data_IF_012361283089
#
_entry.id   IF_012361283089
#
_cell.length_a   1.000
_cell.length_b   1.000
_cell.length_c   1.000
_cell.angle_alpha   90.00
_cell.angle_beta   90.00
_cell.angle_gamma   90.00
#
_symmetry.space_group_name_H-M   'P 1'
#
loop_
_entity.id
_entity.type
_entity.pdbx_description
1 polymer ?
#
# COMPACT_ATOMS: atom_id res chain seq x y z
N UNK A 1 -24.23 16.46 -2.92
CA UNK A 1 -23.67 15.25 -2.82
C UNK A 1 -22.12 14.95 -2.22
N UNK A 2 -21.95 14.38 -1.42
CA UNK A 2 -20.10 14.52 -1.77
C UNK A 2 -19.23 13.75 -1.99
N UNK A 3 -18.81 13.57 -3.62
CA UNK A 3 -18.39 12.72 -4.39
C UNK A 3 -17.42 11.59 -3.40
N UNK A 4 -17.08 10.66 -4.04
CA UNK A 4 -16.28 9.79 -3.32
C UNK A 4 -15.05 9.17 -4.99
N UNK A 5 -13.74 9.44 -4.33
CA UNK A 5 -13.08 8.64 -5.17
C UNK A 5 -12.32 7.53 -4.70
N UNK A 6 -11.95 6.58 -5.71
CA UNK A 6 -11.33 5.11 -5.49
C UNK A 6 -9.98 5.72 -5.83
N UNK A 7 -8.78 4.95 -4.84
CA UNK A 7 -7.51 5.50 -5.57
C UNK A 7 -7.05 3.96 -4.99
N UNK A 8 -6.34 3.58 -6.78
CA UNK A 8 -6.18 1.96 -6.71
C UNK A 8 -4.92 1.95 -7.21
N UNK A 9 -3.95 1.63 -5.86
CA UNK A 9 -2.49 1.32 -5.83
C UNK A 9 -2.30 0.12 -5.85
N UNK A 10 -1.26 0.21 -7.47
CA UNK A 10 -0.43 -1.73 -7.09
C UNK A 10 0.45 -1.79 -5.96
N UNK A 11 0.62 -3.55 -6.30
CA UNK A 11 1.74 -3.21 -5.10
C UNK A 11 2.97 -2.65 -5.50
N UNK A 12 3.22 -2.88 -6.49
CA UNK A 12 4.91 -2.44 -7.23
C UNK A 12 4.53 -1.35 -6.52
N UNK A 13 3.77 -0.35 -6.56
CA UNK A 13 4.00 0.94 -6.12
C UNK A 13 4.66 1.53 -5.19
N UNK A 14 3.85 0.65 -4.08
CA UNK A 14 4.29 0.34 -2.73
C UNK A 14 5.72 0.44 -2.21
N UNK A 15 6.55 -1.15 -2.96
CA UNK A 15 7.79 -1.58 -3.29
C UNK A 15 8.00 -2.26 -4.66
N UNK A 16 9.42 -1.22 -4.99
CA UNK A 16 9.73 -1.81 -5.60
C UNK A 16 10.86 -2.95 -5.69
N UNK A 17 10.61 -4.27 -6.21
CA UNK A 17 11.44 -5.40 -6.40
C UNK A 17 12.62 -5.68 -6.89
N UNK A 18 12.81 -4.37 -8.03
CA UNK A 18 14.45 -4.09 -8.33
C UNK A 18 14.74 -2.79 -8.24
N UNK A 19 14.11 -1.17 -7.53
CA UNK A 19 14.82 -0.35 -7.68
C UNK A 19 14.96 0.03 -6.02
N UNK A 20 15.84 0.96 -5.89
CA UNK A 20 16.08 1.91 -4.80
C UNK A 20 14.82 1.87 -3.66
N UNK A 21 14.87 2.00 -2.67
CA UNK A 21 14.14 2.61 -1.68
C UNK A 21 13.63 3.65 -1.69
N UNK A 22 14.25 4.30 -2.18
CA UNK A 22 14.32 5.65 -2.48
C UNK A 22 13.11 6.02 -3.24
N UNK A 23 12.75 5.32 -4.54
CA UNK A 23 11.53 5.52 -5.34
C UNK A 23 10.19 5.27 -5.05
N UNK A 24 10.35 4.10 -3.41
CA UNK A 24 9.29 4.00 -3.12
C UNK A 24 8.85 4.30 -2.32
N UNK A 25 9.71 5.56 -0.85
CA UNK A 25 8.83 6.50 -0.69
C UNK A 25 8.50 7.83 -1.54
N UNK A 26 9.53 8.24 -2.48
CA UNK A 26 8.79 9.29 -3.21
C UNK A 26 7.17 9.05 -4.20
N UNK A 27 7.30 7.43 -4.83
CA UNK A 27 5.53 7.31 -4.80
C UNK A 27 4.56 7.51 -3.83
N UNK A 28 5.24 6.75 -2.84
CA UNK A 28 4.05 6.98 -1.46
C UNK A 28 4.19 8.85 -1.11
N UNK A 29 4.67 9.08 -1.14
CA UNK A 29 4.95 10.92 -0.89
C UNK A 29 3.84 11.29 -1.83
N UNK A 30 3.78 11.18 -3.07
CA UNK A 30 3.23 11.22 -4.26
C UNK A 30 1.55 11.02 -3.82
N UNK A 31 1.41 9.59 -3.70
CA UNK A 31 0.24 9.31 -3.38
C UNK A 31 -0.54 10.08 -2.38
N UNK A 32 0.52 10.25 -1.04
CA UNK A 32 -0.08 10.90 0.08
C UNK A 32 -0.82 12.20 0.03
N UNK A 33 -0.04 12.84 -1.53
CA UNK A 33 -0.06 14.46 -1.34
C UNK A 33 -1.26 14.49 -2.36
N UNK A 34 -1.42 13.30 -2.98
CA UNK A 34 -2.82 13.30 -4.48
C UNK A 34 -3.74 13.31 -3.54
N UNK A 35 -3.90 11.99 -2.55
CA UNK A 35 -5.14 12.02 -1.14
C UNK A 35 -5.70 13.09 -0.58
N UNK A 36 -4.33 13.91 -0.14
CA UNK A 36 -4.81 15.17 0.57
C UNK A 36 -5.50 16.27 0.08
N UNK A 37 -4.98 16.33 -1.53
CA UNK A 37 -5.91 17.24 -2.25
C UNK A 37 -7.24 16.68 -2.55
N UNK A 38 -7.32 15.58 -2.54
CA UNK A 38 -9.04 15.39 -2.90
C UNK A 38 -9.51 15.49 -1.63
N UNK A 39 -9.17 14.85 -0.20
CA UNK A 39 -9.54 15.50 1.16
C UNK A 39 -9.76 17.15 1.24
N UNK A 40 -9.18 17.60 0.88
CA UNK A 40 -9.17 19.23 0.70
C UNK A 40 -10.14 19.88 -0.31
N UNK A 41 -10.37 18.99 -1.33
CA UNK A 41 -12.12 19.18 -2.28
C UNK A 41 -12.97 18.77 -1.50
N UNK A 42 -12.82 18.07 -0.11
CA UNK A 42 -14.12 17.84 0.56
C UNK A 42 -14.87 16.24 -0.56
N UNK A 43 -14.36 15.32 -0.65
CA UNK A 43 -14.06 14.44 -1.38
C UNK A 43 -14.04 13.33 -0.13
N UNK A 44 -14.47 12.39 -0.45
CA UNK A 44 -14.40 10.82 0.50
C UNK A 44 -13.31 9.48 -0.46
N UNK A 45 -12.51 9.57 -0.17
CA UNK A 45 -11.24 8.87 -0.30
C UNK A 45 -11.56 7.33 -0.09
N UNK A 46 -11.42 6.68 -0.59
CA UNK A 46 -11.20 5.20 -0.74
C UNK A 46 -9.83 4.40 -1.17
N UNK A 47 -8.95 3.92 -0.42
CA UNK A 47 -7.46 3.23 -1.12
C UNK A 47 -7.79 1.61 -1.50
N UNK A 48 -7.63 1.45 -2.21
CA UNK A 48 -7.79 -0.34 -2.35
C UNK A 48 -6.16 -0.22 -2.70
N UNK A 49 -5.37 -1.15 -2.66
CA UNK A 49 -3.89 -1.63 -2.65
C UNK A 49 -3.83 -3.42 -2.63
N UNK A 50 -2.91 -3.62 -4.05
CA UNK A 50 -2.30 -4.85 -4.02
C UNK A 50 -1.10 -5.50 -3.14
N UNK A 51 -0.47 -6.60 -3.04
CA UNK A 51 0.55 -6.89 -2.01
C UNK A 51 0.76 -8.16 -2.63
N UNK A 52 0.79 -8.43 -4.40
CA UNK A 52 1.81 -9.36 -4.70
C UNK A 52 3.22 -9.48 -4.65
N UNK A 53 4.03 -8.05 -4.72
CA UNK A 53 5.24 -8.28 -4.48
C UNK A 53 5.89 -8.88 -3.01
N UNK A 54 5.12 -8.20 -2.15
CA UNK A 54 4.87 -8.27 -0.45
C UNK A 54 4.68 -9.99 -0.38
N UNK A 55 3.57 -10.31 -0.67
CA UNK A 55 3.52 -11.78 -0.65
C UNK A 55 4.72 -12.79 -1.43
N UNK A 56 4.82 -12.58 -2.42
CA UNK A 56 5.80 -12.85 -3.14
C UNK A 56 7.28 -13.51 -2.42
N UNK A 57 7.64 -12.19 -1.68
CA UNK A 57 8.97 -12.20 -1.03
C UNK A 57 8.94 -12.79 0.39
N UNK A 58 7.58 -12.71 0.97
CA UNK A 58 7.65 -13.66 2.21
C UNK A 58 7.48 -15.30 2.20
N UNK A 59 6.69 -15.94 0.91
CA UNK A 59 6.76 -17.01 0.58
C UNK A 59 7.89 -17.69 -0.15
N UNK A 60 9.00 -16.31 -0.76
CA UNK A 60 10.28 -17.03 -1.09
C UNK A 60 11.45 -17.18 0.23
N UNK A 61 11.03 -16.38 1.55
CA UNK A 61 11.48 -16.44 2.51
C UNK A 61 10.90 -17.72 3.56
N UNK A 62 9.88 -18.21 3.34
CA UNK A 62 8.98 -19.02 4.27
C UNK A 62 9.43 -20.91 3.45
N UNK A 63 10.61 -20.95 3.62
CA UNK A 63 11.06 -22.18 2.88
C UNK A 63 10.65 -23.38 3.06
N UNK A 64 10.13 -23.44 4.66
CA UNK A 64 9.54 -24.39 5.39
C UNK A 64 8.09 -24.80 5.39
N UNK A 65 7.89 -23.72 4.47
CA UNK A 65 6.12 -23.39 4.32
C UNK A 65 5.61 -23.94 6.09
N UNK A 66 6.06 -22.56 6.41
CA UNK A 66 5.52 -22.62 7.99
C UNK A 66 3.60 -22.11 8.18
N UNK A 67 3.50 -21.36 7.36
CA UNK A 67 2.69 -20.43 6.71
C UNK A 67 1.83 -21.01 5.60
N UNK A 68 0.78 -20.62 5.46
CA UNK A 68 -0.17 -20.95 4.06
C UNK A 68 -0.19 -19.75 3.51
N UNK A 69 -0.67 -19.59 2.24
CA UNK A 69 -0.61 -18.45 0.66
C UNK A 69 -1.84 -17.31 1.81
N UNK A 70 -2.59 -17.81 2.34
CA UNK A 70 -4.06 -16.88 3.14
C UNK A 70 -3.59 -16.29 3.81
N UNK A 71 -2.42 -16.78 5.11
CA UNK A 71 -1.66 -16.19 6.16
C UNK A 71 -1.07 -14.90 5.32
N UNK A 72 -0.17 -15.26 4.67
CA UNK A 72 0.78 -14.62 3.97
C UNK A 72 -0.08 -13.49 3.68
N UNK A 73 -0.96 -13.63 2.54
CA UNK A 73 -2.22 -12.25 2.02
C UNK A 73 -2.78 -11.63 2.84
N UNK A 74 -3.16 -11.97 4.49
CA UNK A 74 -3.65 -11.48 5.19
C UNK A 74 -2.75 -10.33 5.44
N UNK A 75 -1.22 -10.59 6.43
CA UNK A 75 -0.41 -9.86 7.53
C UNK A 75 0.02 -9.27 6.15
N UNK A 76 0.30 -9.44 5.09
CA UNK A 76 0.71 -8.22 4.30
C UNK A 76 -0.28 -6.96 3.50
N UNK A 77 -1.23 -7.27 3.74
CA UNK A 77 -2.62 -6.40 3.56
C UNK A 77 -2.83 -5.67 4.88
N UNK A 78 -2.73 -6.32 6.19
CA UNK A 78 -2.46 -5.75 7.54
C UNK A 78 -0.87 -4.79 7.49
N UNK A 79 -0.34 -5.11 7.23
CA UNK A 79 0.99 -4.19 7.28
C UNK A 79 0.78 -2.97 6.62
N UNK A 80 0.47 -3.12 5.10
CA UNK A 80 0.28 -2.46 4.27
C UNK A 80 -0.78 -1.16 4.47
N UNK A 81 -1.72 -1.30 5.14
CA UNK A 81 -3.15 -0.91 5.25
C UNK A 81 -2.28 0.02 6.52
N UNK A 82 -1.71 -0.37 7.39
CA UNK A 82 -1.32 0.11 8.60
C UNK A 82 -0.10 1.37 8.00
N UNK A 83 0.73 0.84 7.48
CA UNK A 83 1.69 1.74 6.70
C UNK A 83 1.44 3.02 6.30
N UNK A 84 0.16 2.41 5.29
CA UNK A 84 -0.53 3.89 4.57
C UNK A 84 -1.20 4.55 5.59
N UNK A 85 -1.69 4.20 6.64
CA UNK A 85 -2.49 5.10 7.49
C UNK A 85 -1.35 5.63 8.51
N UNK A 86 -0.32 5.32 8.99
CA UNK A 86 0.42 6.14 9.44
C UNK A 86 0.94 7.00 8.58
N UNK A 87 1.46 7.30 7.25
CA UNK A 87 1.71 7.80 6.76
C UNK A 87 0.61 8.92 6.82
N UNK A 88 -1.02 8.68 6.21
CA UNK A 88 -2.06 9.75 6.70
C UNK A 88 -1.60 10.73 7.84
N UNK A 89 -1.51 10.23 8.55
CA UNK A 89 -1.68 10.73 10.52
C UNK A 89 -0.26 11.28 10.45
N UNK A 90 0.60 11.37 9.65
CA UNK A 90 1.67 11.99 10.19
C UNK A 90 1.75 13.88 9.39
N UNK A 91 1.03 13.50 8.56
CA UNK A 91 0.94 15.02 7.45
C UNK A 91 -0.01 15.82 8.14
#
# INVERSE_FOLDING_TARGET
>A
MKKTAVYALGGNALQSPTGPQDDAAEVLARVMSDVIDLLEMDWTVVITHGNGPQVGHLLAMDVERTQGLDAWVASTQGMIGHELSLNLQAI
#
